data_IF_997584839657
#
_entry.id   IF_997584839657
#
_cell.length_a   1.000
_cell.length_b   1.000
_cell.length_c   1.000
_cell.angle_alpha   90.00
_cell.angle_beta   90.00
_cell.angle_gamma   90.00
#
_symmetry.space_group_name_H-M   'P 1'
#
loop_
_entity.id
_entity.type
_entity.pdbx_description
1 polymer ?
#
# COMPACT_ATOMS: atom_id res chain seq x y z
N UNK A 1 -0.55 2.68 -16.09
CA UNK A 1 -0.86 2.10 -14.66
C UNK A 1 -0.51 0.68 -13.61
N UNK A 2 -0.30 1.04 -12.77
CA UNK A 2 0.66 -0.05 -12.04
C UNK A 2 -0.21 -1.14 -11.28
N UNK A 3 -0.95 -0.78 -10.51
CA UNK A 3 -1.72 -1.78 -9.38
C UNK A 3 -2.32 -3.19 -10.44
N UNK A 4 -3.26 -2.54 -11.22
CA UNK A 4 -4.26 -3.31 -12.01
C UNK A 4 -3.67 -4.79 -12.72
N UNK A 5 -2.38 -4.17 -14.00
CA UNK A 5 -1.66 -5.53 -14.05
C UNK A 5 -0.95 -6.18 -13.16
N UNK A 6 -0.61 -6.21 -11.95
CA UNK A 6 0.38 -6.46 -10.82
C UNK A 6 -0.69 -7.21 -10.54
N UNK A 7 -1.59 -6.45 -9.58
CA UNK A 7 -2.73 -7.61 -8.56
C UNK A 7 -3.74 -8.42 -9.53
N UNK A 8 -3.99 -8.58 -10.89
CA UNK A 8 -4.74 -9.46 -11.69
C UNK A 8 -5.18 -10.74 -11.32
N UNK A 9 -4.56 -11.45 -10.47
CA UNK A 9 -4.20 -12.85 -10.09
C UNK A 9 -5.22 -13.17 -9.14
N UNK A 10 -5.43 -11.42 -8.33
CA UNK A 10 -6.18 -11.50 -7.70
C UNK A 10 -8.09 -11.87 -7.72
N UNK A 11 -8.16 -11.26 -8.82
CA UNK A 11 -9.45 -11.56 -9.23
C UNK A 11 -10.16 -10.19 -8.60
N UNK A 12 -9.85 -8.91 -8.21
CA UNK A 12 -10.10 -7.95 -7.05
C UNK A 12 -10.90 -7.14 -8.17
N UNK A 13 -11.81 -6.52 -7.52
CA UNK A 13 -12.27 -5.15 -8.44
C UNK A 13 -10.88 -4.11 -7.69
N UNK A 14 -10.51 -3.13 -8.60
CA UNK A 14 -9.47 -2.24 -8.20
C UNK A 14 -9.60 -0.76 -8.65
N UNK A 15 -9.96 -0.34 -7.56
CA UNK A 15 -10.59 1.59 -8.16
C UNK A 15 -9.02 1.99 -7.42
N UNK A 16 -9.35 3.17 -8.30
CA UNK A 16 -7.75 4.32 -8.10
C UNK A 16 -8.31 5.65 -8.45
N UNK A 17 -8.68 6.01 -7.46
CA UNK A 17 -8.93 7.82 -7.38
C UNK A 17 -8.06 8.57 -7.58
N UNK A 18 -8.25 9.36 -8.43
CA UNK A 18 -7.68 10.83 -8.52
C UNK A 18 -7.37 11.43 -7.30
N UNK A 19 -6.34 11.72 -6.83
CA UNK A 19 -6.32 13.24 -5.75
C UNK A 19 -6.57 14.54 -6.40
N UNK A 20 -7.73 14.87 -5.09
CA UNK A 20 -8.50 16.27 -5.06
C UNK A 20 -7.15 17.29 -5.25
N UNK A 21 -5.62 17.40 -5.34
CA UNK A 21 -4.94 18.15 -4.51
C UNK A 21 -4.06 17.73 -4.05
N UNK A 22 -2.62 18.20 -3.55
CA UNK A 22 -2.17 17.98 -2.57
C UNK A 22 -1.91 16.36 -2.29
N UNK A 23 -1.35 16.23 -1.11
CA UNK A 23 -0.95 14.55 -0.71
C UNK A 23 -2.11 13.74 -0.64
N UNK A 24 -2.40 12.67 -0.24
CA UNK A 24 -3.36 12.06 0.16
C UNK A 24 -3.49 12.05 1.91
N UNK A 25 -3.26 12.40 2.32
CA UNK A 25 -3.43 13.40 4.10
C UNK A 25 -4.46 14.36 4.26
N UNK A 26 -4.43 14.82 3.14
CA UNK A 26 -5.69 16.09 3.01
C UNK A 26 -6.91 15.04 3.73
N UNK A 27 -8.03 16.29 4.36
CA UNK A 27 -9.11 16.01 4.66
C UNK A 27 -10.34 15.51 3.35
N UNK A 28 -9.54 16.38 2.56
CA UNK A 28 -10.93 16.23 1.08
C UNK A 28 -10.63 14.94 0.39
N UNK A 29 -8.92 14.76 0.17
CA UNK A 29 -8.85 13.28 -0.47
C UNK A 29 -8.87 12.26 0.62
N UNK A 30 -8.94 12.22 2.06
CA UNK A 30 -9.52 11.07 2.68
C UNK A 30 -10.66 10.92 2.83
N UNK A 31 -11.84 12.09 2.90
CA UNK A 31 -12.80 12.01 2.62
C UNK A 31 -13.54 11.33 0.77
N UNK A 32 -13.09 11.54 0.52
CA UNK A 32 -13.29 11.20 -1.05
C UNK A 32 -13.12 9.78 -1.47
N UNK A 33 -11.67 9.48 -0.85
CA UNK A 33 -11.43 7.73 -0.70
C UNK A 33 -12.32 6.91 0.32
N UNK A 34 -12.69 7.77 1.20
CA UNK A 34 -13.93 6.68 2.25
C UNK A 34 -14.74 6.22 1.85
N UNK A 35 -15.20 7.48 1.07
CA UNK A 35 -16.86 7.47 0.16
C UNK A 35 -16.66 6.91 -1.16
N UNK A 36 -15.32 6.76 -1.52
CA UNK A 36 -15.41 6.13 -2.83
C UNK A 36 -15.54 4.63 -2.19
N UNK A 37 -14.47 4.19 -1.34
CA UNK A 37 -14.36 2.78 -0.78
C UNK A 37 -16.16 2.08 -0.60
N UNK A 38 -16.73 3.23 0.11
CA UNK A 38 -18.48 3.14 1.04
C UNK A 38 -19.12 2.43 -1.05
N UNK A 39 -19.34 3.41 -1.66
CA UNK A 39 -19.97 3.71 -2.73
C UNK A 39 -19.57 2.13 -3.66
N UNK A 40 -18.19 1.77 -3.45
CA UNK A 40 -18.33 0.10 -4.33
C UNK A 40 -18.44 -0.99 -2.98
N UNK A 41 -18.51 -0.93 -1.61
CA UNK A 41 -18.70 -1.82 -1.20
C UNK A 41 -20.61 -1.45 -1.11
N UNK A 42 -20.86 -0.89 -1.23
CA UNK A 42 -22.93 -0.86 -1.53
C UNK A 42 -23.04 -0.85 -3.26
N UNK A 43 -22.29 -0.87 -3.91
CA UNK A 43 -22.85 -1.58 -5.01
C UNK A 43 -21.91 -3.06 -5.87
N UNK A 44 -21.23 -3.62 -5.07
CA UNK A 44 -20.78 -4.70 -5.52
C UNK A 44 -20.46 -6.13 -4.01
N UNK A 45 -21.23 -6.86 -4.25
CA UNK A 45 -20.58 -8.01 -3.19
C UNK A 45 -19.27 -8.18 -2.64
N UNK A 46 -18.58 -6.74 -2.03
CA UNK A 46 -17.72 -7.45 -1.82
C UNK A 46 -17.27 -7.98 -0.05
N UNK A 47 -16.26 -8.95 0.03
CA UNK A 47 -15.52 -9.42 0.94
C UNK A 47 -14.91 -8.20 1.98
N UNK A 48 -15.55 -7.11 2.84
CA UNK A 48 -14.91 -6.78 3.73
C UNK A 48 -13.66 -6.92 4.33
N UNK A 49 -13.52 -8.22 4.55
CA UNK A 49 -12.20 -8.78 5.19
C UNK A 49 -10.89 -8.83 4.42
N UNK A 50 -11.32 -8.41 2.75
CA UNK A 50 -10.70 -8.81 2.06
C UNK A 50 -9.98 -7.35 1.32
N UNK A 51 -9.72 -6.41 2.03
CA UNK A 51 -9.29 -5.23 1.27
C UNK A 51 -8.59 -4.04 1.57
N UNK A 52 -7.49 -4.64 0.50
CA UNK A 52 -6.12 -4.17 0.61
C UNK A 52 -5.71 -2.58 0.22
N UNK A 53 -5.11 -1.81 0.52
CA UNK A 53 -4.75 -0.37 0.46
C UNK A 53 -3.54 -0.12 -0.59
N UNK A 54 -3.22 0.04 -1.89
CA UNK A 54 -1.71 0.33 -2.55
C UNK A 54 -1.72 1.24 -3.36
N UNK A 55 -0.44 1.68 -3.63
CA UNK A 55 -0.48 3.17 -4.56
C UNK A 55 1.29 3.58 -4.21
N UNK A 56 1.63 3.78 -5.11
CA UNK A 56 2.88 4.09 -5.65
C UNK A 56 3.45 6.06 -5.33
N UNK A 57 4.68 5.67 -4.92
CA UNK A 57 5.08 7.46 -4.52
C UNK A 57 4.60 7.90 -3.54
N UNK A 58 3.89 9.23 -3.97
CA UNK A 58 3.09 9.99 -3.51
C UNK A 58 1.80 8.96 -2.65
N UNK A 59 1.39 7.84 -3.75
CA UNK A 59 0.26 6.88 -3.06
C UNK A 59 0.69 6.02 -2.08
N UNK A 60 2.42 5.62 -2.32
CA UNK A 60 3.02 4.70 -1.02
C UNK A 60 2.55 5.24 -0.14
N UNK A 61 3.16 6.84 0.08
CA UNK A 61 2.76 7.38 1.27
C UNK A 61 1.79 7.25 1.70
N UNK A 62 0.64 7.53 1.00
CA UNK A 62 -1.15 7.53 1.30
C UNK A 62 -1.60 6.60 1.77
N UNK A 63 -1.14 5.13 1.26
CA UNK A 63 -0.87 3.59 1.86
C UNK A 63 -0.85 3.58 2.98
N UNK A 64 0.90 4.56 3.49
CA UNK A 64 1.15 4.37 4.91
C UNK A 64 0.11 4.92 6.13
N UNK A 65 -0.56 6.28 5.15
CA UNK A 65 -1.81 7.34 5.90
C UNK A 65 -2.77 6.43 6.11
N UNK A 66 -3.47 5.65 5.05
CA UNK A 66 -5.08 5.12 5.23
C UNK A 66 -4.91 4.21 5.83
N UNK A 67 -3.55 3.34 5.83
CA UNK A 67 -3.76 2.03 6.81
C UNK A 67 -3.55 2.08 8.34
N UNK A 68 -2.46 3.94 8.84
CA UNK A 68 -2.72 3.90 10.01
C UNK A 68 -3.54 4.63 10.66
N UNK A 69 -4.82 5.48 9.75
CA UNK A 69 -5.70 6.02 10.51
C UNK A 69 -7.16 5.49 9.91
N UNK A 70 -7.22 4.22 9.23
CA UNK A 70 -8.40 3.87 8.95
C UNK A 70 -8.51 2.22 8.84
N UNK A 71 -7.37 1.65 10.29
CA UNK A 71 -6.88 0.12 9.78
C UNK A 71 -8.19 -0.32 10.46
N UNK A 72 -9.43 -0.04 10.64
CA UNK A 72 -11.02 -0.88 10.54
C UNK A 72 -11.34 -1.17 8.73
N UNK A 73 -10.46 -0.15 7.77
CA UNK A 73 -11.24 -0.16 7.01
C UNK A 73 -10.34 -1.02 5.64
N UNK A 74 -9.45 -1.24 6.15
CA UNK A 74 -8.48 -2.34 5.44
C UNK A 74 -7.94 -3.69 6.38
N UNK A 75 -7.21 -4.59 5.15
CA UNK A 75 -6.69 -6.15 6.18
C UNK A 75 -5.84 -5.83 5.70
N UNK A 76 -4.95 -4.98 4.85
CA UNK A 76 -3.72 -4.82 4.27
C UNK A 76 -3.25 -3.97 3.28
N UNK A 77 -1.46 -3.42 3.94
CA UNK A 77 -1.50 -2.63 3.18
C UNK A 77 -0.13 -3.17 1.87
N UNK A 78 -0.05 -2.13 1.07
CA UNK A 78 0.91 -2.22 0.25
C UNK A 78 1.54 -1.33 -0.34
N UNK A 79 2.20 -0.87 0.14
CA UNK A 79 3.16 0.95 0.08
C UNK A 79 4.06 0.78 -1.08
N UNK A 80 4.35 1.13 -2.26
CA UNK A 80 4.73 1.06 -3.20
C UNK A 80 5.88 2.65 -3.17
N UNK A 81 7.23 2.17 -3.13
CA UNK A 81 8.24 3.38 -3.22
C UNK A 81 7.58 4.64 -2.48
N UNK A 82 7.12 4.74 -1.41
CA UNK A 82 6.58 5.60 -0.27
C UNK A 82 7.23 5.67 0.79
N UNK A 83 7.58 6.94 1.13
CA UNK A 83 7.34 7.38 2.45
C UNK A 83 6.74 7.19 3.73
N UNK A 84 7.42 6.26 4.40
CA UNK A 84 6.63 5.83 5.78
C UNK A 84 6.46 6.96 6.85
N UNK A 85 5.17 6.45 7.63
CA UNK A 85 5.08 7.46 8.91
C UNK A 85 6.17 7.42 9.72
N UNK A 86 6.27 8.76 10.57
CA UNK A 86 7.94 8.91 11.60
C UNK A 86 7.41 7.80 12.59
N UNK A 87 6.27 6.95 12.76
CA UNK A 87 6.48 6.14 13.59
C UNK A 87 5.41 5.13 13.50
N UNK A 88 5.44 3.77 14.07
CA UNK A 88 4.16 2.74 14.00
C UNK A 88 3.72 2.12 15.54
N UNK A 89 3.90 2.71 16.26
CA UNK A 89 3.49 2.85 17.24
C UNK A 89 1.79 2.13 17.12
N UNK A 90 1.52 0.64 17.35
CA UNK A 90 -0.06 0.27 17.76
C UNK A 90 -0.34 -0.25 16.56
N UNK A 91 0.57 -0.03 15.72
CA UNK A 91 0.25 -0.75 14.50
C UNK A 91 0.27 -2.26 14.18
N UNK A 92 -1.10 -2.85 13.67
CA UNK A 92 -1.53 -4.09 13.89
C UNK A 92 -2.02 -4.53 12.01
N UNK A 93 -1.99 -3.96 11.72
CA UNK A 93 -2.28 -4.11 10.14
C UNK A 93 -0.97 -4.71 9.35
N UNK A 94 -1.13 -6.07 8.51
CA UNK A 94 -0.50 -6.47 7.96
C UNK A 94 0.39 -5.57 6.59
N UNK A 95 1.65 -5.42 6.57
CA UNK A 95 1.71 -4.65 5.65
C UNK A 95 3.07 -5.47 4.44
N UNK A 96 2.97 -5.07 3.49
CA UNK A 96 4.15 -5.75 2.62
C UNK A 96 4.65 -4.24 1.92
N UNK A 97 5.76 -3.78 2.06
CA UNK A 97 6.63 -2.56 1.08
C UNK A 97 7.10 -3.17 -0.03
N UNK A 98 7.21 -2.31 -1.07
CA UNK A 98 8.15 -2.66 -1.78
C UNK A 98 8.74 -1.28 -2.38
N UNK A 99 9.96 -1.22 -2.08
CA UNK A 99 10.94 -0.06 -2.25
C UNK A 99 12.03 -0.62 -3.18
N UNK A 100 12.94 0.07 -3.73
CA UNK A 100 14.14 -0.15 -4.57
C UNK A 100 15.44 0.63 -3.39
N UNK A 101 16.61 -0.14 -3.60
CA UNK A 101 17.50 0.12 -2.58
C UNK A 101 18.47 1.57 -3.65
N UNK A 102 18.02 1.58 -4.56
CA UNK A 102 18.59 2.65 -5.69
C UNK A 102 17.27 3.73 -6.01
N UNK A 103 16.48 3.47 -5.10
CA UNK A 103 15.09 5.04 -5.45
C UNK A 103 16.24 6.17 -4.47
N UNK A 104 16.16 7.40 -5.53
CA UNK A 104 16.77 8.26 -5.51
C UNK A 104 15.91 9.83 -5.14
N UNK A 105 14.91 9.19 -4.90
CA UNK A 105 13.38 10.29 -4.66
C UNK A 105 12.66 10.05 -2.97
N UNK A 106 12.37 8.56 -2.95
CA UNK A 106 12.19 8.31 -1.61
C UNK A 106 13.21 7.54 -1.37
N UNK A 107 13.92 7.69 -0.06
CA UNK A 107 14.72 6.96 0.56
C UNK A 107 14.61 5.77 0.45
N UNK A 108 15.22 4.23 0.52
CA UNK A 108 14.80 3.19 0.90
C UNK A 108 15.17 2.88 2.52
N UNK A 109 16.22 3.42 3.34
CA UNK A 109 16.43 3.34 4.48
C UNK A 109 14.80 3.22 5.55
N UNK A 110 14.63 4.28 5.35
CA UNK A 110 13.22 4.45 6.07
C UNK A 110 12.27 3.65 6.36
N UNK A 111 11.96 3.16 5.11
CA UNK A 111 11.26 1.98 4.73
C UNK A 111 11.37 0.97 5.28
N UNK A 112 13.01 0.30 5.20
CA UNK A 112 13.58 -0.72 5.70
C UNK A 112 13.18 -0.98 7.28
N UNK A 113 13.84 0.54 7.97
CA UNK A 113 13.88 0.78 9.62
C UNK A 113 12.28 1.03 10.24
N UNK A 114 11.45 1.04 9.18
CA UNK A 114 9.66 0.69 9.83
C UNK A 114 9.70 -0.70 9.84
N UNK A 115 9.60 -1.17 8.48
CA UNK A 115 9.19 -2.60 8.63
C UNK A 115 10.69 -3.68 9.75
N UNK A 116 11.84 -3.05 9.96
CA UNK A 116 11.80 -3.94 10.76
C UNK A 116 11.32 -3.67 12.39
N UNK A 117 10.93 -2.57 12.60
CA UNK A 117 10.25 -1.75 13.77
C UNK A 117 8.86 -2.75 14.38
N UNK A 118 8.36 -3.07 12.60
CA UNK A 118 6.90 -3.41 12.76
C UNK A 118 7.20 -4.81 13.43
N UNK A 119 8.40 -5.44 12.32
CA UNK A 119 8.84 -6.96 12.72
C UNK A 119 8.85 -7.05 14.42
N UNK A 120 9.52 -6.42 14.68
CA UNK A 120 9.81 -6.62 16.07
C UNK A 120 8.90 -6.65 17.17
N UNK A 121 8.14 -5.82 16.93
CA UNK A 121 6.37 -5.64 17.67
C UNK A 121 5.17 -6.51 17.08
N UNK A 122 6.12 -7.93 16.36
CA UNK A 122 5.20 -8.78 16.14
C UNK A 122 3.82 -8.64 14.97
N UNK A 123 3.97 -7.53 14.27
CA UNK A 123 3.28 -6.99 13.49
C UNK A 123 4.02 -8.04 11.82
N UNK A 124 2.65 -8.42 11.27
CA UNK A 124 3.19 -9.40 9.81
C UNK A 124 3.27 -8.13 8.87
N UNK A 125 4.83 -8.04 8.93
CA UNK A 125 5.15 -7.27 7.87
C UNK A 125 6.37 -7.61 7.32
N UNK A 126 6.36 -7.18 5.62
CA UNK A 126 7.25 -7.74 4.99
C UNK A 126 8.05 -6.72 4.12
N UNK A 127 9.13 -7.26 3.54
CA UNK A 127 9.40 -5.97 2.47
C UNK A 127 10.06 -6.77 1.03
N UNK A 128 9.65 -6.19 0.07
CA UNK A 128 10.43 -6.85 -1.47
C UNK A 128 11.05 -5.83 -1.50
N UNK A 129 12.63 -6.35 -1.49
CA UNK A 129 13.46 -5.05 -1.84
C UNK A 129 13.85 -5.38 -3.18
N UNK A 130 14.37 -4.13 -3.86
CA UNK A 130 14.97 -4.34 -5.42
C UNK A 130 16.04 -3.67 -5.82
N UNK A 131 16.82 -3.73 -6.58
CA UNK A 131 17.61 -3.11 -6.57
C UNK A 131 18.04 -3.12 -8.69
N UNK A 132 18.76 -1.82 -9.08
CA UNK A 132 18.65 -1.28 -10.04
C UNK A 132 17.37 -0.86 -10.76
N UNK A 133 16.15 0.07 -9.96
CA UNK A 133 15.50 0.42 -9.94
C UNK A 133 14.98 1.78 -9.58
N UNK A 134 15.11 2.94 -10.37
CA UNK A 134 15.45 4.04 -10.14
C UNK A 134 13.92 4.38 -9.85
N UNK A 135 13.60 5.44 -9.18
CA UNK A 135 11.84 6.18 -8.70
C UNK A 135 11.05 6.27 -9.89
N UNK A 136 11.93 6.41 -10.87
CA UNK A 136 10.29 6.51 -12.36
C UNK A 136 10.62 5.66 -12.90
N UNK A 137 10.83 4.39 -12.57
CA UNK A 137 10.73 2.81 -13.46
C UNK A 137 9.64 2.22 -13.05
N UNK A 138 8.45 2.89 -13.28
CA UNK A 138 6.89 2.22 -13.06
C UNK A 138 6.93 0.69 -13.28
N UNK A 139 7.33 0.85 -14.64
CA UNK A 139 6.78 -0.81 -14.77
C UNK A 139 7.47 -2.12 -14.48
N UNK A 140 8.79 -1.91 -13.69
CA UNK A 140 9.57 -2.68 -12.82
C UNK A 140 9.03 -2.93 -11.22
N UNK A 141 8.58 -1.33 -10.90
CA UNK A 141 8.02 -1.50 -9.56
C UNK A 141 6.78 -2.61 -9.90
N UNK A 142 5.78 -2.48 -10.95
CA UNK A 142 4.75 -3.27 -11.15
C UNK A 142 5.17 -5.01 -11.19
N UNK A 143 6.30 -5.05 -11.81
CA UNK A 143 6.77 -6.72 -11.34
C UNK A 143 7.37 -7.17 -10.08
N UNK A 144 7.67 -6.13 -9.49
CA UNK A 144 7.93 -6.53 -7.88
C UNK A 144 6.52 -6.29 -7.39
N UNK A 145 5.73 -5.43 -7.70
CA UNK A 145 4.23 -5.62 -6.69
C UNK A 145 3.82 -6.85 -7.00
N UNK A 146 3.90 -7.43 -7.98
CA UNK A 146 3.11 -8.70 -8.45
C UNK A 146 3.56 -9.98 -7.77
N UNK A 147 4.57 -9.69 -7.27
CA UNK A 147 5.02 -10.34 -6.11
C UNK A 147 4.46 -10.54 -4.68
N UNK A 148 3.86 -9.39 -4.49
CA UNK A 148 3.25 -9.29 -3.09
C UNK A 148 1.50 -10.43 -3.20
N UNK A 149 1.31 -10.75 -4.25
CA UNK A 149 -0.09 -11.44 -4.66
C UNK A 149 -0.35 -13.09 -4.12
N UNK A 150 1.12 -13.82 -3.55
CA UNK A 150 1.03 -14.80 -3.14
C UNK A 150 1.02 -14.21 -1.71
N UNK A 151 1.28 -13.27 -1.01
CA UNK A 151 1.44 -12.57 0.57
C UNK A 151 -0.16 -12.65 0.99
N UNK A 152 -0.43 -11.56 -0.36
CA UNK A 152 -2.17 -10.83 -0.07
C UNK A 152 -2.94 -12.20 0.20
N UNK A 153 -2.59 -14.10 -0.72
CA UNK A 153 -3.66 -14.73 -0.80
C UNK A 153 -3.15 -15.17 0.76
N UNK A 154 -2.29 -15.30 1.49
CA UNK A 154 -1.80 -15.96 2.65
C UNK A 154 -2.95 -14.75 3.82
N UNK A 155 -2.51 -13.70 3.50
CA UNK A 155 -3.36 -12.97 4.55
C UNK A 155 -5.12 -12.85 4.84
N UNK A 156 -5.55 -13.42 3.67
CA UNK A 156 -6.81 -13.85 3.44
C UNK A 156 -7.98 -14.90 3.37
N UNK A 157 -6.36 -16.09 4.00
CA UNK A 157 -6.89 -17.34 3.98
C UNK A 157 -7.75 -17.37 5.55
#
# INVERSE_FOLDING_TARGET
MLAGPALVDLGAIIVAPDSLGGDWSTAENEKAVIALLDDVQARYAIDKAKVAVTGYSMGGAGTWHFAEKYPQRFSAAIPVAGRPPASAAGWKMPVLAVHSHDDQVVPFGPAEARIAELQKAGVNAKMIAVSGISHYETSRFRDALKQSVPWLKEVWK
#
